data_IF_361928738704
#
_entry.id   IF_361928738704
#
_cell.length_a   1.000
_cell.length_b   1.000
_cell.length_c   1.000
_cell.angle_alpha   90.00
_cell.angle_beta   90.00
_cell.angle_gamma   90.00
#
_symmetry.space_group_name_H-M   'P 1'
#
loop_
_entity.id
_entity.type
_entity.pdbx_description
1 polymer ?
#
# COMPACT_ATOMS: atom_id res chain seq x y z
N UNK A 1 21.00 0.38 21.22
CA UNK A 1 19.81 1.33 21.09
C UNK A 1 18.73 0.34 20.45
N UNK A 2 18.39 -0.38 20.76
CA UNK A 2 17.45 -1.51 20.30
C UNK A 2 16.18 -0.56 19.43
N UNK A 3 15.58 -0.38 18.23
CA UNK A 3 14.76 0.02 18.23
C UNK A 3 13.87 -1.52 17.66
N UNK A 4 12.73 -1.63 18.54
CA UNK A 4 11.40 -2.17 18.59
C UNK A 4 10.71 -2.41 16.96
N UNK A 5 11.22 -2.81 16.25
CA UNK A 5 10.44 -2.85 14.86
C UNK A 5 9.35 -3.83 14.89
N UNK A 6 7.95 -3.28 15.03
CA UNK A 6 6.67 -4.07 14.57
C UNK A 6 6.56 -5.06 13.79
N UNK A 7 6.98 -5.65 14.16
CA UNK A 7 7.14 -7.39 12.93
C UNK A 7 5.62 -7.19 13.73
N UNK A 8 4.62 -7.39 12.00
CA UNK A 8 3.25 -7.70 11.97
C UNK A 8 3.56 -9.38 12.42
N UNK A 9 2.95 -9.66 13.61
CA UNK A 9 2.33 -11.18 13.80
C UNK A 9 0.82 -11.69 13.55
N UNK A 10 1.25 -11.59 12.50
CA UNK A 10 -0.22 -12.47 11.31
C UNK A 10 0.43 -14.31 11.30
N UNK A 11 0.25 -14.66 12.78
CA UNK A 11 -0.11 -16.12 12.98
C UNK A 11 -0.92 -16.46 13.87
N UNK A 12 -1.90 -17.18 13.38
CA UNK A 12 -3.07 -18.28 13.89
C UNK A 12 -4.48 -17.97 14.29
N UNK A 13 -5.46 -17.83 13.81
CA UNK A 13 -6.35 -18.96 13.66
C UNK A 13 -7.08 -19.02 15.60
N UNK A 14 -8.21 -18.28 16.06
CA UNK A 14 -8.96 -18.24 16.51
C UNK A 14 -9.62 -17.05 16.53
N UNK A 15 -11.63 -17.59 16.47
CA UNK A 15 -12.23 -16.65 16.83
C UNK A 15 -12.64 -16.71 18.45
N UNK A 16 -13.11 -14.97 18.51
CA UNK A 16 -13.39 -14.94 20.17
C UNK A 16 -12.32 -14.59 20.76
N UNK A 17 -11.92 -13.31 20.58
CA UNK A 17 -11.42 -12.33 21.53
C UNK A 17 -11.65 -11.05 21.36
N UNK A 18 -12.38 -10.43 21.89
CA UNK A 18 -12.63 -8.69 21.34
C UNK A 18 -11.61 -7.90 22.15
N UNK A 19 -10.02 -8.15 21.54
CA UNK A 19 -8.83 -7.54 21.65
C UNK A 19 -8.36 -7.29 20.38
N UNK A 20 -9.35 -5.45 20.50
CA UNK A 20 -9.11 -4.89 19.90
C UNK A 20 -7.94 -4.37 20.10
N UNK A 21 -6.56 -5.22 19.15
CA UNK A 21 -5.22 -4.04 18.97
C UNK A 21 -5.04 -2.45 18.48
N UNK A 22 -4.70 -1.95 19.41
CA UNK A 22 -4.37 -0.43 19.60
C UNK A 22 -3.07 0.09 18.66
N UNK A 23 -3.06 1.18 17.83
CA UNK A 23 -1.89 1.43 17.56
C UNK A 23 -0.52 1.86 19.20
N UNK A 24 0.33 0.70 18.73
CA UNK A 24 1.15 1.47 20.31
C UNK A 24 1.93 2.63 20.48
N UNK A 25 1.80 3.83 19.54
CA UNK A 25 2.10 4.93 19.79
C UNK A 25 0.74 5.83 19.87
N UNK A 26 -0.10 5.85 19.73
CA UNK A 26 -1.18 6.65 20.11
C UNK A 26 -2.30 5.83 20.66
N UNK A 27 -2.37 4.95 21.07
CA UNK A 27 -3.77 4.06 22.06
C UNK A 27 -5.14 4.46 21.48
N UNK A 28 -4.86 4.52 20.02
CA UNK A 28 -6.49 4.55 19.24
C UNK A 28 -6.69 3.51 19.02
N UNK A 29 -7.67 2.99 18.59
CA UNK A 29 -8.31 1.71 18.73
C UNK A 29 -7.87 0.96 16.95
N UNK A 30 -7.20 0.51 16.24
CA UNK A 30 -7.30 -0.04 14.77
C UNK A 30 -8.77 -0.05 14.38
N UNK A 31 -9.62 0.72 14.02
CA UNK A 31 -11.01 0.79 13.35
C UNK A 31 -9.87 1.02 11.71
N UNK A 32 -10.18 -0.16 10.74
CA UNK A 32 -9.43 -0.07 9.22
C UNK A 32 -9.71 0.71 8.57
N UNK A 33 -9.96 1.88 9.38
CA UNK A 33 -10.18 3.31 8.57
C UNK A 33 -9.43 4.45 8.80
N UNK A 34 -9.02 4.67 10.02
CA UNK A 34 -7.93 5.92 10.66
C UNK A 34 -6.34 5.65 10.79
N UNK A 35 -5.63 6.09 10.41
CA UNK A 35 -4.45 5.97 10.58
C UNK A 35 -3.55 7.10 11.58
N UNK A 36 -3.08 7.00 12.74
CA UNK A 36 -2.65 8.33 13.41
C UNK A 36 -1.62 8.81 12.57
N UNK A 37 -1.77 9.94 12.98
CA UNK A 37 -0.39 10.88 12.55
C UNK A 37 0.89 10.36 12.78
N UNK A 38 1.27 9.98 13.99
CA UNK A 38 2.94 9.63 14.14
C UNK A 38 2.84 7.92 13.60
N UNK A 39 1.71 7.01 13.49
CA UNK A 39 1.59 5.86 12.54
C UNK A 39 2.60 5.71 11.31
N UNK A 40 1.16 7.26 10.25
CA UNK A 40 2.08 7.64 9.29
C UNK A 40 3.40 8.07 9.21
N UNK A 41 3.88 8.81 10.34
CA UNK A 41 5.38 9.80 10.18
C UNK A 41 6.41 8.47 10.20
N UNK A 42 5.68 7.41 10.80
CA UNK A 42 6.96 6.42 11.20
C UNK A 42 6.67 5.62 9.91
N UNK A 43 5.68 5.58 9.10
CA UNK A 43 6.00 4.37 7.89
C UNK A 43 6.73 5.58 6.46
N UNK A 44 6.61 7.37 6.78
CA UNK A 44 7.11 7.74 5.60
C UNK A 44 8.68 7.50 6.40
N UNK A 45 9.35 7.88 7.21
CA UNK A 45 10.56 7.49 7.41
C UNK A 45 11.18 6.27 7.04
N UNK A 46 10.69 4.69 7.47
CA UNK A 46 10.24 3.66 6.61
C UNK A 46 10.64 3.75 5.46
N UNK A 47 9.81 4.19 4.35
CA UNK A 47 9.36 3.99 3.43
C UNK A 47 10.74 5.04 2.09
N UNK A 48 10.97 5.73 3.56
CA UNK A 48 12.34 6.91 2.98
C UNK A 48 13.49 5.66 3.16
N UNK A 49 13.89 5.13 3.83
CA UNK A 49 14.99 3.90 4.07
C UNK A 49 14.99 3.02 3.04
N UNK A 50 13.80 3.16 2.33
CA UNK A 50 13.64 1.76 1.44
C UNK A 50 12.76 0.60 1.66
N UNK A 51 12.27 0.79 2.79
CA UNK A 51 11.71 0.09 3.00
C UNK A 51 9.85 -0.43 2.52
N UNK A 52 10.27 -1.56 1.48
CA UNK A 52 9.21 -1.98 0.55
C UNK A 52 7.56 -1.89 1.28
N UNK A 53 7.62 -1.99 2.09
CA UNK A 53 5.85 -2.54 3.14
C UNK A 53 5.50 -1.43 3.37
N UNK A 54 6.42 -0.41 3.86
CA UNK A 54 5.98 0.86 4.36
C UNK A 54 5.63 1.74 3.07
N UNK A 55 6.29 1.78 1.79
CA UNK A 55 6.00 2.32 0.71
C UNK A 55 4.37 2.03 0.29
N UNK A 56 4.34 0.27 0.71
CA UNK A 56 2.87 0.02 -0.64
C UNK A 56 2.04 0.92 1.02
N UNK A 57 2.25 0.62 1.94
CA UNK A 57 1.36 0.81 3.22
C UNK A 57 1.05 2.13 3.01
N UNK A 58 1.98 3.28 3.20
CA UNK A 58 1.53 4.40 1.87
C UNK A 58 0.55 4.89 0.86
N UNK A 59 1.00 4.28 0.44
CA UNK A 59 0.53 4.28 -1.12
C UNK A 59 -1.21 3.71 -0.63
N UNK A 60 -1.44 2.82 -0.25
CA UNK A 60 -2.66 2.31 0.11
C UNK A 60 -3.13 3.47 1.15
N UNK A 61 -2.51 3.83 1.95
CA UNK A 61 -3.34 4.90 2.72
C UNK A 61 -3.63 5.87 2.07
N UNK A 62 -2.71 6.95 1.35
CA UNK A 62 -3.49 8.00 0.16
C UNK A 62 -4.42 7.79 -0.90
N UNK A 63 -4.77 6.58 -1.17
CA UNK A 63 -5.27 5.84 -2.25
C UNK A 63 -6.73 5.85 -1.48
N UNK A 64 -7.20 5.50 -0.34
CA UNK A 64 -8.08 4.83 -0.11
C UNK A 64 -8.41 5.77 1.22
N UNK A 65 -7.23 6.31 1.86
CA UNK A 65 -8.10 7.33 2.90
C UNK A 65 -9.27 8.05 3.03
N UNK A 66 -9.51 8.84 3.91
CA UNK A 66 -10.88 9.56 4.00
C UNK A 66 -10.58 10.76 3.16
N UNK A 67 -11.75 11.41 2.86
CA UNK A 67 -11.88 12.24 1.80
C UNK A 67 -10.96 13.77 1.48
N UNK A 68 -10.54 13.73 3.34
CA UNK A 68 -8.97 14.67 3.67
C UNK A 68 -8.09 14.55 3.90
N UNK A 69 -8.00 13.07 3.65
CA UNK A 69 -6.31 12.18 3.68
C UNK A 69 -6.32 11.80 2.36
N UNK A 70 -6.78 11.30 1.69
CA UNK A 70 -6.88 10.64 0.31
C UNK A 70 -5.75 11.74 -0.38
N UNK A 71 -5.03 11.17 -1.09
CA UNK A 71 -4.33 11.85 -2.05
C UNK A 71 -3.96 10.78 -2.99
N UNK A 72 -4.19 11.05 -4.29
CA UNK A 72 -4.11 10.25 -5.41
C UNK A 72 -2.72 10.38 -5.88
N UNK A 73 -2.31 11.40 -6.30
CA UNK A 73 -0.62 11.88 -6.25
C UNK A 73 0.34 11.36 -5.74
N UNK A 74 0.23 11.22 -4.13
CA UNK A 74 1.23 10.37 -3.24
C UNK A 74 0.65 9.10 -3.22
N UNK A 75 0.07 8.34 -3.84
CA UNK A 75 -0.43 7.13 -4.02
C UNK A 75 0.22 6.84 -5.22
N UNK A 76 0.40 7.36 -6.10
CA UNK A 76 1.15 6.93 -7.47
C UNK A 76 2.44 7.22 -7.12
N UNK A 77 2.85 8.36 -6.56
CA UNK A 77 4.19 8.56 -5.42
C UNK A 77 4.92 7.40 -4.98
N UNK A 78 4.28 6.89 -4.23
CA UNK A 78 4.64 5.54 -3.14
C UNK A 78 4.76 4.54 -4.07
N UNK A 79 3.33 3.70 -4.62
CA UNK A 79 3.32 2.80 -5.95
C UNK A 79 4.34 2.93 -6.77
N UNK A 80 4.92 3.68 -7.40
CA UNK A 80 5.92 3.77 -8.14
C UNK A 80 7.18 3.88 -7.53
N UNK A 81 7.53 4.25 -6.02
CA UNK A 81 8.67 3.62 -5.78
C UNK A 81 8.73 2.31 -5.13
N UNK A 82 7.40 1.80 -4.69
CA UNK A 82 7.82 0.03 -4.41
C UNK A 82 7.83 -0.62 -6.08
N UNK A 83 6.83 -0.41 -6.75
CA UNK A 83 6.83 -1.18 -7.98
C UNK A 83 9.01 -0.83 -8.73
N UNK A 84 9.58 -0.03 -8.56
CA UNK A 84 10.65 0.03 -8.83
C UNK A 84 11.78 -0.78 -7.98
N UNK A 85 10.98 -1.13 -6.92
CA UNK A 85 11.63 -2.44 -5.72
C UNK A 85 10.90 -3.45 -5.93
N UNK A 86 10.19 -4.15 -7.21
CA UNK A 86 9.78 -5.44 -7.21
C UNK A 86 8.39 -5.42 -6.66
N UNK A 87 8.08 -4.83 -6.28
CA UNK A 87 6.80 -4.89 -5.51
C UNK A 87 5.53 -5.48 -6.75
N UNK A 88 5.18 -6.23 -6.47
CA UNK A 88 4.23 -6.50 -7.50
C UNK A 88 2.77 -6.33 -7.22
N UNK A 89 2.21 -6.42 -5.83
CA UNK A 89 1.30 -5.87 -5.62
C UNK A 89 1.12 -4.00 -6.02
N UNK A 90 2.20 -3.35 -5.67
CA UNK A 90 2.40 -1.85 -6.56
C UNK A 90 2.20 -2.09 -7.59
N UNK A 91 3.08 -2.66 -8.36
CA UNK A 91 3.28 -2.52 -9.98
C UNK A 91 1.31 -2.86 -10.38
N UNK A 92 0.59 -3.78 -10.00
CA UNK A 92 -0.44 -3.98 -9.70
C UNK A 92 -1.66 -2.93 -10.21
N UNK A 93 -1.63 -1.91 -8.41
CA UNK A 93 -1.82 -1.09 -8.25
C UNK A 93 -2.05 0.35 -8.62
N UNK A 94 -0.64 0.44 -9.31
CA UNK A 94 0.02 1.57 -10.43
C UNK A 94 -0.97 1.10 -11.43
N UNK A 95 -0.61 0.15 -12.16
CA UNK A 95 -1.66 -0.62 -13.27
C UNK A 95 -2.97 0.18 -13.34
N UNK A 96 -3.40 0.05 -12.21
CA UNK A 96 -5.14 0.63 -11.46
C UNK A 96 -5.42 1.70 -11.73
N UNK A 97 -4.32 2.47 -11.14
CA UNK A 97 -4.86 3.80 -10.81
C UNK A 97 -4.43 5.01 -12.67
N UNK A 98 -3.27 3.89 -13.66
CA UNK A 98 -3.45 4.92 -14.72
C UNK A 98 -4.44 4.14 -15.76
N UNK A 99 -5.20 3.00 -15.39
CA UNK A 99 -6.02 2.45 -16.11
C UNK A 99 -7.67 3.46 -15.72
N UNK A 100 -8.02 3.56 -14.27
CA UNK A 100 -9.12 4.74 -13.83
C UNK A 100 -8.51 6.14 -14.41
N UNK A 101 -7.52 6.32 -14.33
CA UNK A 101 -7.50 8.06 -14.19
C UNK A 101 -6.96 8.77 -12.90
N UNK A 102 -6.95 7.59 -11.55
CA UNK A 102 -6.98 8.22 -10.64
C UNK A 102 -5.76 8.92 -10.08
N UNK A 103 -5.97 10.11 -10.02
CA UNK A 103 -4.99 11.22 -9.77
C UNK A 103 -4.05 12.40 -10.86
N UNK A 104 -4.13 11.58 -11.83
CA UNK A 104 -3.83 11.61 -13.38
C UNK A 104 -4.62 11.74 -14.49
N UNK A 105 -4.28 11.70 -15.61
CA UNK A 105 -5.42 11.22 -16.49
C UNK A 105 -5.12 9.91 -17.27
N UNK A 106 -5.91 9.34 -17.69
CA UNK A 106 -6.19 7.69 -17.67
C UNK A 106 -4.67 7.66 -18.93
N UNK A 107 -4.02 6.66 -18.90
CA UNK A 107 -3.10 6.28 -19.38
C UNK A 107 -3.03 4.42 -19.43
N UNK A 108 -3.40 3.96 -21.08
CA UNK A 108 -3.95 2.78 -21.03
C UNK A 108 -2.20 2.24 -21.19
N UNK A 109 -1.78 2.80 -21.67
CA UNK A 109 -0.30 2.09 -22.32
C UNK A 109 0.52 2.10 -20.86
N UNK A 110 0.41 3.29 -19.98
CA UNK A 110 1.42 2.85 -18.82
C UNK A 110 0.65 1.33 -17.77
N UNK A 111 -0.86 1.67 -17.90
CA UNK A 111 -1.39 0.23 -17.43
C UNK A 111 -1.10 -0.81 -17.56
N UNK A 112 -1.57 -1.43 -18.84
CA UNK A 112 -0.28 -2.30 -19.70
C UNK A 112 0.81 -2.91 -19.38
N UNK A 113 1.70 -1.39 -19.68
CA UNK A 113 2.92 -2.13 -19.34
C UNK A 113 3.12 -2.63 -17.45
N UNK A 114 2.80 -1.58 -16.59
CA UNK A 114 2.84 -2.16 -15.35
C UNK A 114 2.46 -3.39 -14.75
N UNK A 115 0.90 -3.80 -15.52
CA UNK A 115 0.42 -4.96 -15.81
C UNK A 115 1.20 -6.54 -16.27
N UNK A 116 1.50 -6.08 -17.16
CA UNK A 116 2.63 -6.94 -17.66
C UNK A 116 3.90 -7.38 -16.61
N UNK A 117 4.68 -6.23 -15.73
CA UNK A 117 5.34 -6.02 -15.07
C UNK A 117 4.88 -7.15 -14.22
N UNK A 118 3.76 -7.06 -13.22
CA UNK A 118 3.23 -7.75 -12.18
C UNK A 118 3.13 -8.93 -12.48
N UNK A 119 2.68 -9.34 -13.76
CA UNK A 119 2.52 -10.68 -14.39
C UNK A 119 3.86 -11.03 -14.51
N UNK A 120 5.03 -10.75 -15.04
CA UNK A 120 6.10 -11.72 -14.58
C UNK A 120 6.34 -11.27 -13.35
N UNK A 121 6.18 -10.70 -12.62
CA UNK A 121 6.35 -11.30 -10.92
C UNK A 121 4.93 -12.43 -10.25
N UNK A 122 4.71 -13.12 -11.59
CA UNK A 122 3.90 -14.37 -10.73
C UNK A 122 2.38 -13.41 -9.96
N UNK A 123 1.68 -12.09 -10.15
CA UNK A 123 0.34 -11.35 -9.86
C UNK A 123 -0.90 -12.03 -10.63
N UNK A 124 -1.58 -13.21 -10.11
CA UNK A 124 -2.28 -13.95 -10.61
C UNK A 124 -3.59 -12.71 -11.50
N UNK A 125 -3.67 -11.45 -10.68
CA UNK A 125 -4.50 -11.00 -10.90
C UNK A 125 -4.42 -9.97 -12.53
N UNK A 126 -3.08 -9.30 -12.20
CA UNK A 126 -2.60 -9.20 -13.53
C UNK A 126 -2.77 -9.58 -14.74
N UNK A 127 -2.19 -11.26 -14.47
CA UNK A 127 -2.06 -12.27 -15.34
C UNK A 127 -3.16 -12.07 -16.30
N UNK A 128 -4.63 -12.30 -15.29
CA UNK A 128 -5.91 -12.40 -15.55
C UNK A 128 -6.59 -11.26 -16.28
N UNK A 129 -6.24 -9.93 -15.51
CA UNK A 129 -6.17 -8.24 -16.82
C UNK A 129 -5.78 -8.57 -18.29
N UNK A 130 -4.72 -9.15 -18.01
CA UNK A 130 -3.92 -9.39 -19.20
C UNK A 130 -4.24 -10.04 -20.31
N UNK A 131 -5.56 -10.86 -19.46
CA UNK A 131 -5.61 -11.62 -20.93
C UNK A 131 -7.39 -11.85 -21.03
N UNK A 132 -8.01 -10.74 -20.67
CA UNK A 132 -9.27 -9.84 -21.04
C UNK A 132 -9.77 -8.97 -22.34
#
# INVERSE_FOLDING_TARGET
>A
MEIEFCKPNISDKNIDAIGTKNCLYCNILFTEELWCKECINSLEKLAENGDKVAMLNLANYHKNGKEMEKNLEKAIYWYQKAAEKDVKEAMYNLAICYENGEGEEEDLEEAFYWYQKAAEKDHITAMFNLAL
#
